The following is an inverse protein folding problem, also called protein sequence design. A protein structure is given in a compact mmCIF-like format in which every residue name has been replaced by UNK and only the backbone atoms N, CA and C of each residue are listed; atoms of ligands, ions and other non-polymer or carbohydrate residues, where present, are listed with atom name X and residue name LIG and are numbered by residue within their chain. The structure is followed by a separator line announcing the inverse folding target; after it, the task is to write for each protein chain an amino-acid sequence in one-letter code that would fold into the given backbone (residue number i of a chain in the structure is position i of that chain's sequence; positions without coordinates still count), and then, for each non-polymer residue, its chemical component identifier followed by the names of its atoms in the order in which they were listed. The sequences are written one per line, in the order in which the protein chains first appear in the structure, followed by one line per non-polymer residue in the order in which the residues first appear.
data_IF_536364685993
#
_entry.id   IF_536364685993
#
_cell.length_a   1.000
_cell.length_b   1.000
_cell.length_c   1.000
_cell.angle_alpha   90.00
_cell.angle_beta   90.00
_cell.angle_gamma   90.00
#
_symmetry.space_group_name_H-M   'P 1'
#
loop_
_entity.id
_entity.type
_entity.pdbx_description
1 polymer ?
#
# COMPACT_ATOMS: atom_id res chain seq x y z
N UNK A 1 72.39 -2.38 2.74
CA UNK A 1 70.79 -2.58 2.15
C UNK A 1 69.71 -2.57 2.86
N UNK A 2 69.33 -2.00 3.17
CA UNK A 2 67.57 -1.68 4.26
C UNK A 2 66.49 -1.66 3.37
N UNK A 3 65.72 -3.00 3.26
CA UNK A 3 64.70 -2.72 3.25
C UNK A 3 63.41 -2.35 3.80
N UNK A 4 63.52 -0.98 3.46
CA UNK A 4 62.20 -0.39 3.87
C UNK A 4 60.84 -0.91 3.67
N UNK A 5 60.30 -1.83 4.79
CA UNK A 5 58.52 -1.66 3.92
C UNK A 5 57.46 -0.84 4.56
N UNK A 6 56.86 0.25 3.41
CA UNK A 6 56.10 0.74 3.47
C UNK A 6 54.39 -0.13 3.78
N UNK A 7 54.41 0.49 5.48
CA UNK A 7 53.05 0.10 5.91
C UNK A 7 51.82 1.17 4.59
N UNK A 8 51.51 0.32 4.28
CA UNK A 8 50.16 0.60 3.51
C UNK A 8 48.71 0.89 4.54
N UNK A 9 48.57 2.17 4.88
CA UNK A 9 47.36 2.77 5.75
C UNK A 9 46.19 2.24 4.48
N UNK A 10 45.64 1.05 4.91
CA UNK A 10 43.58 1.36 4.15
C UNK A 10 42.94 2.12 5.17
N UNK A 11 42.73 2.91 4.24
CA UNK A 11 41.65 4.10 4.42
C UNK A 11 40.45 3.17 4.98
N UNK A 12 39.51 2.44 5.56
CA UNK A 12 38.59 2.15 6.18
C UNK A 12 37.54 2.87 5.42
N UNK A 13 37.12 2.72 4.57
CA UNK A 13 35.81 3.80 3.58
C UNK A 13 34.50 3.11 4.44
N UNK A 14 34.48 3.90 5.00
CA UNK A 14 33.28 3.55 6.37
C UNK A 14 31.72 3.46 4.85
N UNK A 15 31.69 2.48 4.71
CA UNK A 15 30.25 2.00 3.57
C UNK A 15 29.13 2.43 4.80
N UNK A 16 28.74 3.63 4.38
CA UNK A 16 27.16 4.42 5.11
C UNK A 16 25.94 2.99 4.45
N UNK A 17 25.60 2.56 5.09
CA UNK A 17 24.44 1.73 5.18
C UNK A 17 23.52 2.81 4.26
N UNK A 18 22.92 2.51 3.73
CA UNK A 18 21.80 3.17 3.14
C UNK A 18 20.81 3.27 4.23
N UNK A 19 20.44 4.58 4.29
CA UNK A 19 19.55 5.34 5.32
C UNK A 19 17.96 4.68 4.92
N UNK A 20 17.70 3.21 5.03
CA UNK A 20 16.52 2.67 4.51
C UNK A 20 15.36 3.09 5.12
N UNK A 21 15.51 3.54 6.00
CA UNK A 21 14.67 3.98 7.30
C UNK A 21 13.74 5.28 7.80
N UNK A 22 13.76 5.77 6.28
CA UNK A 22 12.98 7.28 6.47
C UNK A 22 12.24 7.63 5.86
N UNK A 23 12.21 6.63 4.10
CA UNK A 23 11.35 6.88 3.40
C UNK A 23 10.01 5.71 3.01
N UNK A 24 9.18 5.36 5.17
CA UNK A 24 8.20 4.81 4.73
C UNK A 24 7.08 5.84 3.71
N UNK A 25 7.21 6.42 3.55
CA UNK A 25 6.10 6.85 2.47
C UNK A 25 6.79 7.45 1.10
N UNK A 26 6.13 6.81 -0.26
CA UNK A 26 6.89 7.07 -1.66
C UNK A 26 5.39 6.70 -2.33
N UNK A 27 6.07 7.15 -3.82
CA UNK A 27 5.11 6.90 -4.77
C UNK A 27 5.66 5.56 -5.71
N UNK A 28 4.81 4.77 -6.38
CA UNK A 28 5.35 3.43 -7.18
C UNK A 28 4.94 3.82 -8.51
N UNK A 29 6.43 3.51 -9.47
CA UNK A 29 6.04 3.55 -10.97
C UNK A 29 4.74 2.26 -11.45
N UNK A 30 4.98 1.38 -10.72
CA UNK A 30 4.39 0.03 -10.85
C UNK A 30 3.14 0.61 -10.62
N UNK A 31 2.48 1.00 -9.39
CA UNK A 31 0.89 1.34 -9.43
C UNK A 31 0.97 2.42 -10.67
N UNK A 32 1.65 3.64 -10.49
CA UNK A 32 0.92 5.04 -10.89
C UNK A 32 1.19 4.25 -13.06
N UNK A 33 1.44 2.97 -13.46
CA UNK A 33 1.60 2.74 -14.67
C UNK A 33 0.09 1.51 -14.90
N UNK A 34 0.05 1.04 -13.29
CA UNK A 34 -1.47 -0.14 -13.91
C UNK A 34 -2.67 0.63 -13.50
N UNK A 35 -2.60 1.95 -12.71
CA UNK A 35 -3.40 2.93 -12.06
C UNK A 35 -3.61 3.57 -13.66
N UNK A 36 -2.66 3.97 -14.20
CA UNK A 36 -2.80 4.97 -15.90
C UNK A 36 -3.01 4.06 -16.95
N UNK A 37 -3.21 2.43 -16.48
CA UNK A 37 -3.63 1.35 -17.65
C UNK A 37 -5.01 1.47 -17.57
N UNK A 38 -6.04 1.35 -16.18
CA UNK A 38 -7.07 1.46 -15.94
C UNK A 38 -7.67 2.61 -16.48
N UNK A 39 -7.29 3.62 -15.88
CA UNK A 39 -8.15 4.95 -16.23
C UNK A 39 -8.55 5.98 -17.91
N UNK A 40 -6.54 4.48 -18.32
CA UNK A 40 -7.00 4.57 -19.89
C UNK A 40 -8.00 4.43 -20.64
N UNK A 41 -8.47 2.89 -20.14
CA UNK A 41 -9.44 2.03 -20.80
C UNK A 41 -10.87 2.26 -20.20
N UNK A 42 -11.00 3.21 -19.25
CA UNK A 42 -12.58 3.17 -18.80
C UNK A 42 -13.04 3.40 -17.29
N UNK A 43 -11.79 3.24 -16.22
CA UNK A 43 -12.06 3.47 -14.82
C UNK A 43 -12.38 4.91 -14.10
N UNK A 44 -13.42 5.07 -14.72
CA UNK A 44 -13.31 7.23 -14.29
C UNK A 44 -13.99 7.43 -13.11
N UNK A 45 -14.34 6.52 -11.60
CA UNK A 45 -15.10 6.54 -10.91
C UNK A 45 -13.77 8.18 -9.87
N UNK A 46 -14.35 8.71 -9.09
CA UNK A 46 -13.82 9.62 -8.74
C UNK A 46 -13.00 10.71 -9.73
N UNK A 47 -13.14 10.94 -11.23
CA UNK A 47 -12.29 11.57 -11.77
C UNK A 47 -12.30 13.31 -11.67
N UNK A 48 -13.75 13.58 -11.61
CA UNK A 48 -14.34 14.66 -11.47
C UNK A 48 -13.58 15.69 -10.39
N UNK A 49 -13.36 14.83 -9.31
CA UNK A 49 -12.90 15.02 -8.13
C UNK A 49 -11.07 14.90 -7.77
N UNK A 50 -10.58 14.28 -8.83
CA UNK A 50 -9.81 13.81 -9.06
C UNK A 50 -8.58 15.32 -9.04
N UNK A 51 -6.96 15.04 -8.42
CA UNK A 51 -5.91 16.16 -8.92
C UNK A 51 -5.67 16.19 -11.04
N UNK A 52 -5.27 17.38 -11.26
CA UNK A 52 -5.46 17.19 -12.93
C UNK A 52 -4.31 16.38 -13.39
N UNK A 53 -3.79 16.08 -12.80
CA UNK A 53 -2.69 15.01 -12.64
C UNK A 53 -3.32 13.53 -13.51
N UNK A 54 -4.60 13.69 -12.81
CA UNK A 54 -5.00 11.76 -13.49
C UNK A 54 -5.61 12.44 -14.99
N UNK A 55 -6.07 13.32 -14.83
CA UNK A 55 -6.87 13.52 -16.24
C UNK A 55 -6.09 14.20 -17.78
N UNK A 56 -4.63 14.87 -17.17
CA UNK A 56 -3.40 14.82 -17.95
C UNK A 56 -3.14 13.90 -18.41
N UNK A 57 -2.61 12.59 -17.72
CA UNK A 57 -2.58 11.34 -17.69
C UNK A 57 -3.21 10.92 -19.02
N UNK A 58 -4.61 10.64 -18.56
CA UNK A 58 -5.46 9.94 -19.25
C UNK A 58 -5.40 10.69 -20.72
N UNK A 59 -5.65 12.10 -21.02
CA UNK A 59 -5.10 12.80 -22.37
C UNK A 59 -3.76 12.39 -22.89
N UNK A 60 -2.96 12.75 -22.80
CA UNK A 60 -1.50 12.74 -22.91
C UNK A 60 -1.80 11.05 -23.67
N UNK A 61 -1.72 9.74 -22.84
CA UNK A 61 -2.24 8.35 -23.52
C UNK A 61 -3.03 8.42 -24.75
N UNK A 62 -4.03 9.07 -24.44
CA UNK A 62 -5.30 8.89 -25.55
C UNK A 62 -4.67 9.96 -26.73
N UNK A 63 -4.10 10.46 -26.59
CA UNK A 63 -3.36 11.42 -27.70
C UNK A 63 -2.28 10.67 -28.82
N UNK A 64 -1.63 9.25 -27.76
CA UNK A 64 -0.76 9.39 -28.25
C UNK A 64 -1.53 7.66 -29.20
N UNK A 65 -2.55 7.32 -28.84
CA UNK A 65 -3.29 6.20 -29.56
C UNK A 65 -2.29 5.20 -29.27
N UNK A 66 -1.94 4.44 -28.30
CA UNK A 66 -1.45 3.41 -28.18
C UNK A 66 -2.24 1.77 -28.65
N UNK A 67 -1.43 0.94 -29.61
CA UNK A 67 -1.63 0.11 -30.53
C UNK A 67 -2.51 -1.22 -29.38
N UNK A 68 -1.91 -1.26 -28.23
CA UNK A 68 -2.60 -2.39 -26.95
C UNK A 68 -3.64 -1.91 -26.03
N UNK A 69 -3.95 -0.40 -26.50
CA UNK A 69 -5.38 0.05 -25.70
C UNK A 69 -6.63 -0.82 -26.29
N UNK A 70 -7.02 -1.40 -27.26
CA UNK A 70 -7.98 -2.21 -27.62
C UNK A 70 -8.00 -3.35 -26.33
N UNK A 71 -6.63 -4.07 -26.50
CA UNK A 71 -6.93 -5.48 -26.06
C UNK A 71 -6.57 -5.34 -24.19
N UNK A 72 -6.11 -3.90 -23.99
CA UNK A 72 -5.84 -3.49 -22.33
C UNK A 72 -7.69 -3.68 -21.66
N UNK A 73 -8.48 -3.18 -23.09
CA UNK A 73 -10.10 -2.55 -22.81
C UNK A 73 -10.68 -3.68 -22.63
N UNK A 74 -10.35 -4.99 -23.52
CA UNK A 74 -10.75 -6.28 -23.33
C UNK A 74 -10.51 -6.86 -22.09
N UNK A 75 -9.27 -6.78 -22.23
CA UNK A 75 -9.02 -7.43 -20.61
C UNK A 75 -10.00 -6.83 -19.52
N UNK A 76 -9.40 -5.78 -19.48
CA UNK A 76 -10.65 -4.87 -18.39
C UNK A 76 -11.71 -5.14 -18.04
N UNK A 77 -12.77 -5.31 -19.45
CA UNK A 77 -14.03 -5.56 -19.27
C UNK A 77 -14.05 -7.20 -18.55
N UNK A 78 -13.58 -7.99 -19.08
CA UNK A 78 -13.75 -9.37 -18.80
C UNK A 78 -13.28 -9.14 -17.35
N UNK A 79 -12.62 -8.80 -16.33
CA UNK A 79 -11.91 -8.54 -15.25
C UNK A 79 -12.74 -7.83 -14.35
N UNK A 80 -13.71 -7.03 -14.78
CA UNK A 80 -14.71 -5.87 -13.94
C UNK A 80 -16.17 -5.84 -14.23
N UNK A 81 -16.61 -6.95 -15.18
CA UNK A 81 -18.25 -7.14 -15.39
C UNK A 81 -19.00 -7.76 -14.36
N UNK A 82 -18.48 -8.02 -13.42
CA UNK A 82 -19.20 -8.11 -11.98
C UNK A 82 -19.03 -7.42 -10.62
N UNK A 83 -17.93 -6.59 -10.89
CA UNK A 83 -17.47 -6.01 -9.74
C UNK A 83 -17.98 -4.57 -9.57
N UNK A 84 -18.01 -3.99 -8.93
CA UNK A 84 -18.22 -2.95 -7.96
C UNK A 84 -16.71 -1.77 -8.31
N UNK A 85 -17.18 -0.27 -8.19
CA UNK A 85 -15.70 0.44 -8.36
C UNK A 85 -14.99 0.38 -7.53
N UNK A 86 -15.31 0.02 -6.44
CA UNK A 86 -14.22 -0.18 -4.79
C UNK A 86 -13.93 -1.18 -5.18
N UNK A 87 -14.43 -2.41 -5.72
CA UNK A 87 -13.95 -4.11 -5.68
C UNK A 87 -12.62 -3.95 -7.17
N UNK A 88 -12.85 -3.26 -8.40
CA UNK A 88 -12.55 -2.73 -9.56
C UNK A 88 -10.70 -2.48 -8.86
N UNK A 89 -10.71 -1.14 -7.98
CA UNK A 89 -9.92 -0.31 -7.45
C UNK A 89 -8.95 -1.51 -6.91
N UNK A 90 -9.77 -2.24 -5.75
CA UNK A 90 -8.96 -3.01 -4.88
C UNK A 90 -8.34 -4.71 -5.27
N UNK A 91 -8.91 -4.70 -6.67
CA UNK A 91 -8.19 -5.84 -7.55
C UNK A 91 -6.94 -5.43 -8.17
N UNK A 92 -6.84 -4.27 -8.56
CA UNK A 92 -5.78 -3.83 -9.63
C UNK A 92 -4.47 -2.90 -8.51
N UNK A 93 -5.03 -2.97 -7.20
CA UNK A 93 -4.43 -2.09 -6.51
C UNK A 93 -3.24 -3.11 -6.07
N UNK A 94 -4.33 -4.00 -6.06
CA UNK A 94 -3.52 -5.82 -5.67
C UNK A 94 -2.77 -6.27 -6.57
N UNK A 95 -2.71 -6.09 -7.74
CA UNK A 95 -2.39 -6.30 -9.14
C UNK A 95 -0.78 -5.94 -8.89
N UNK A 96 -0.86 -4.75 -9.00
CA UNK A 96 0.16 -3.40 -8.97
C UNK A 96 1.09 -3.98 -7.40
N UNK A 97 0.70 -3.71 -6.34
CA UNK A 97 1.68 -4.31 -5.25
C UNK A 97 2.33 -5.56 -5.81
N UNK A 98 1.87 -6.75 -6.38
CA UNK A 98 1.85 -7.95 -6.42
C UNK A 98 3.06 -7.98 -7.65
N UNK A 99 3.52 -6.97 -8.18
CA UNK A 99 4.37 -6.86 -9.42
C UNK A 99 6.01 -6.05 -9.30
N UNK A 100 6.63 -6.91 -9.83
CA UNK A 100 8.02 -5.98 -10.07
C UNK A 100 8.11 -5.17 -11.02
N UNK A 101 8.73 -3.91 -11.03
CA UNK A 101 9.28 -2.67 -11.50
C UNK A 101 9.12 -3.08 -13.58
N UNK A 102 8.71 -2.35 -14.31
CA UNK A 102 9.19 -2.12 -15.32
C UNK A 102 10.53 -2.55 -15.96
N UNK A 103 10.86 -3.17 -16.66
CA UNK A 103 9.56 -3.69 -18.13
C UNK A 103 9.14 -4.28 -17.92
N UNK A 104 9.25 -5.44 -17.33
CA UNK A 104 8.40 -6.65 -17.73
C UNK A 104 7.29 -6.60 -16.94
N UNK A 105 6.90 -6.37 -15.25
CA UNK A 105 6.13 -6.66 -14.96
C UNK A 105 5.59 -8.26 -14.93
N UNK A 106 6.75 -8.53 -13.85
CA UNK A 106 6.83 -10.07 -13.82
C UNK A 106 6.20 -10.20 -11.94
N UNK A 107 5.63 -10.84 -11.61
CA UNK A 107 5.49 -11.23 -10.34
C UNK A 107 6.35 -11.22 -9.34
N UNK A 108 6.28 -10.33 -8.14
CA UNK A 108 7.35 -10.39 -7.63
C UNK A 108 7.74 -12.05 -6.67
N UNK A 109 6.68 -12.20 -6.05
CA UNK A 109 6.56 -13.54 -5.70
C UNK A 109 6.14 -14.58 -6.31
N UNK A 110 5.93 -16.37 -5.78
CA UNK A 110 5.68 -17.40 -6.33
C UNK A 110 4.51 -17.25 -6.76
N UNK A 111 3.52 -17.78 -8.33
CA UNK A 111 2.42 -17.53 -8.50
C UNK A 111 1.40 -17.95 -7.76
N UNK A 112 1.92 -19.09 -6.50
CA UNK A 112 1.06 -19.39 -5.26
C UNK A 112 1.44 -18.51 -4.19
N UNK A 113 1.92 -17.78 -4.36
CA UNK A 113 1.78 -16.77 -3.30
C UNK A 113 1.05 -15.37 -3.23
N UNK A 114 0.78 -15.16 -5.11
CA UNK A 114 -0.04 -14.30 -5.51
C UNK A 114 -1.15 -14.25 -4.91
N UNK A 115 -1.75 -12.81 -4.45
CA UNK A 115 -3.23 -12.67 -4.60
C UNK A 115 -4.26 -12.83 -5.40
N UNK A 116 -5.54 -13.73 -5.35
CA UNK A 116 -6.28 -14.19 -6.32
C UNK A 116 -7.06 -13.70 -7.05
N UNK A 117 -6.84 -12.44 -6.80
CA UNK A 117 -7.60 -11.24 -7.17
C UNK A 117 -6.85 -10.47 -7.97
N UNK A 118 -5.21 -10.49 -7.74
CA UNK A 118 -4.26 -10.14 -8.59
C UNK A 118 -4.00 -11.49 -9.55
N UNK A 119 -3.88 -12.18 -8.96
CA UNK A 119 -3.85 -13.48 -10.53
C UNK A 119 -5.26 -13.88 -11.47
N UNK A 120 -5.61 -13.42 -11.35
CA UNK A 120 -7.05 -13.73 -12.40
C UNK A 120 -7.12 -12.15 -13.37
N UNK A 121 -6.04 -11.31 -13.04
CA UNK A 121 -5.72 -10.07 -13.95
C UNK A 121 -4.26 -10.41 -14.50
N UNK A 122 -3.47 -12.21 -14.67
CA UNK A 122 -2.57 -12.37 -15.11
C UNK A 122 -2.92 -11.51 -17.11
N UNK A 123 -3.97 -11.89 -17.19
CA UNK A 123 -4.02 -11.65 -18.44
C UNK A 123 -4.12 -9.80 -19.04
N UNK A 124 -4.56 -9.35 -17.95
CA UNK A 124 -3.98 -7.49 -17.70
C UNK A 124 -2.67 -7.24 -17.93
N UNK A 125 -2.24 -7.89 -17.27
CA UNK A 125 -0.56 -7.71 -16.54
C UNK A 125 0.47 -8.11 -17.88
N UNK A 126 0.15 -9.43 -18.28
CA UNK A 126 0.73 -9.57 -19.88
C UNK A 126 0.73 -8.44 -20.49
N UNK A 127 0.08 -7.10 -20.68
CA UNK A 127 -0.39 -6.24 -21.32
C UNK A 127 0.68 -4.97 -21.42
N UNK A 128 1.09 -5.20 -19.91
CA UNK A 128 1.49 -4.25 -19.44
C UNK A 128 2.83 -3.41 -19.75
N UNK A 129 3.60 -4.20 -20.19
CA UNK A 129 5.09 -4.07 -20.95
C UNK A 129 4.76 -3.50 -22.10
N UNK A 130 3.49 -4.00 -23.16
CA UNK A 130 3.40 -3.02 -23.91
C UNK A 130 2.62 -1.95 -23.96
N UNK A 131 1.85 -2.12 -23.21
CA UNK A 131 1.25 -0.42 -22.68
C UNK A 131 2.32 0.29 -22.31
N UNK A 132 3.65 -0.24 -21.37
CA UNK A 132 4.30 1.01 -20.68
C UNK A 132 5.48 1.87 -22.15
N UNK A 133 5.84 0.67 -22.89
CA UNK A 133 6.69 1.47 -24.34
C UNK A 133 5.70 2.49 -24.88
N UNK A 134 4.26 2.14 -25.64
CA UNK A 134 3.55 2.53 -26.59
C UNK A 134 3.12 3.48 -25.77
N UNK A 135 2.95 3.65 -24.57
CA UNK A 135 2.07 4.58 -23.93
C UNK A 135 2.94 6.18 -23.33
N UNK A 136 4.44 5.40 -23.75
CA UNK A 136 5.60 6.38 -23.31
C UNK A 136 5.51 6.33 -21.66
N UNK A 137 5.19 5.50 -20.81
CA UNK A 137 4.77 6.05 -19.08
C UNK A 137 5.96 6.53 -18.57
N UNK A 138 7.33 5.83 -18.88
CA UNK A 138 8.52 6.11 -18.01
C UNK A 138 8.51 8.11 -18.03
N UNK A 139 8.06 8.62 -19.03
CA UNK A 139 8.16 9.96 -19.62
C UNK A 139 7.09 10.31 -18.65
N UNK A 140 6.02 9.43 -18.94
CA UNK A 140 4.84 10.46 -17.99
C UNK A 140 5.21 10.04 -16.63
N UNK A 141 5.94 9.43 -16.04
CA UNK A 141 5.85 8.93 -14.57
C UNK A 141 7.05 10.50 -14.10
N UNK A 142 8.03 10.26 -15.20
CA UNK A 142 9.16 11.41 -14.67
C UNK A 142 8.69 12.36 -14.39
N UNK A 143 7.71 13.19 -15.52
CA UNK A 143 7.12 15.10 -15.80
C UNK A 143 5.87 14.75 -14.83
N UNK A 144 5.85 13.74 -14.18
CA UNK A 144 5.14 13.72 -12.70
C UNK A 144 5.19 13.66 -11.28
N UNK A 145 6.71 13.54 -11.61
CA UNK A 145 7.82 13.73 -10.32
C UNK A 145 7.26 14.66 -9.40
N UNK A 146 7.47 15.67 -10.19
CA UNK A 146 7.06 17.49 -9.25
C UNK A 146 5.72 17.42 -8.76
N UNK A 147 4.15 16.87 -9.46
CA UNK A 147 3.72 17.23 -8.93
C UNK A 147 3.12 15.81 -7.33
N UNK A 148 3.78 15.04 -7.82
CA UNK A 148 3.80 13.83 -6.68
C UNK A 148 4.19 14.28 -5.27
N UNK A 149 6.01 15.13 -5.51
CA UNK A 149 6.55 15.06 -4.54
C UNK A 149 6.10 16.37 -3.79
N UNK A 150 5.01 17.09 -4.37
CA UNK A 150 4.51 17.98 -3.39
C UNK A 150 3.04 17.41 -2.84
N UNK A 151 2.74 15.98 -3.27
CA UNK A 151 1.77 15.99 -2.27
C UNK A 151 2.68 14.98 -1.02
N UNK A 152 3.77 14.48 -1.39
CA UNK A 152 4.31 13.71 -0.78
C UNK A 152 5.23 14.42 0.50
N UNK A 153 5.59 15.41 0.40
CA UNK A 153 6.24 16.36 0.96
C UNK A 153 4.85 17.07 2.82
N UNK A 154 3.62 17.35 2.22
CA UNK A 154 2.78 17.72 2.71
C UNK A 154 2.21 16.04 3.85
N UNK A 155 2.21 15.19 3.43
CA UNK A 155 1.98 13.48 4.45
C UNK A 155 3.72 13.34 5.01
N UNK A 156 4.51 13.15 4.56
CA UNK A 156 5.87 12.92 5.33
C UNK A 156 6.18 13.39 6.61
N UNK A 157 5.92 14.75 7.06
CA UNK A 157 6.08 15.19 8.79
C UNK A 157 5.19 14.68 9.56
N UNK A 158 4.01 14.45 8.99
CA UNK A 158 2.58 14.02 9.73
C UNK A 158 3.20 12.59 10.31
N UNK A 159 3.13 11.61 9.11
CA UNK A 159 3.37 10.08 8.55
C UNK A 159 4.50 9.82 9.95
N UNK A 160 6.08 10.44 9.50
CA UNK A 160 6.90 9.73 10.64
C UNK A 160 6.67 10.49 12.13
N UNK A 161 5.61 11.56 12.68
CA UNK A 161 5.35 11.54 13.60
C UNK A 161 4.18 10.72 14.10
N UNK A 162 3.59 10.55 13.51
CA UNK A 162 2.89 9.29 13.89
C UNK A 162 2.95 7.81 14.07
N UNK A 163 4.05 7.58 13.11
CA UNK A 163 4.81 6.59 13.40
C UNK A 163 5.86 6.41 14.39
N UNK A 164 6.59 7.59 14.98
CA UNK A 164 7.34 7.56 16.25
C UNK A 164 6.48 7.77 17.33
N UNK A 165 4.99 8.25 17.12
CA UNK A 165 4.28 8.13 18.34
C UNK A 165 4.22 6.37 18.47
N UNK A 166 3.55 5.78 18.14
CA UNK A 166 3.30 4.59 18.17
C UNK A 166 4.44 3.40 18.66
N UNK A 167 5.56 3.98 17.94
CA UNK A 167 6.65 3.12 18.30
C UNK A 167 7.35 3.33 19.67
N UNK A 168 6.96 5.32 20.23
CA UNK A 168 7.27 5.65 21.85
C UNK A 168 6.63 4.46 22.59
N UNK A 169 4.90 4.67 21.81
CA UNK A 169 4.47 4.37 23.27
C UNK A 169 4.37 2.71 23.52
N UNK A 170 4.34 1.79 22.37
CA UNK A 170 4.41 -0.03 22.32
C UNK A 170 5.77 0.21 22.91
N UNK A 171 6.77 0.94 22.67
CA UNK A 171 8.07 0.77 23.26
C UNK A 171 8.84 -0.31 22.01
N UNK A 172 8.59 0.19 20.70
CA UNK A 172 8.86 -0.52 19.38
C UNK A 172 10.32 0.50 18.98
N UNK A 173 11.13 0.16 19.33
CA UNK A 173 12.64 1.06 18.97
C UNK A 173 12.69 0.65 17.37
N UNK A 174 12.44 -0.20 16.56
CA UNK A 174 12.84 -0.50 15.53
C UNK A 174 11.56 -0.30 14.32
N UNK A 175 12.01 -0.02 13.12
CA UNK A 175 10.85 0.29 11.77
C UNK A 175 10.26 -0.83 11.42
N UNK A 176 11.22 -2.33 11.54
CA UNK A 176 10.86 -3.34 11.62
C UNK A 176 10.48 -4.37 12.71
N UNK A 177 9.37 -5.27 12.36
CA UNK A 177 9.24 -6.34 13.07
C UNK A 177 9.04 -7.54 12.49
N UNK A 178 9.75 -8.26 13.35
CA UNK A 178 10.01 -9.54 12.62
C UNK A 178 10.30 -9.98 11.61
N UNK A 179 11.18 -9.08 10.48
CA UNK A 179 11.27 -9.44 8.90
C UNK A 179 9.76 -9.04 8.47
N UNK A 180 9.00 -8.34 8.73
CA UNK A 180 7.93 -7.71 8.14
C UNK A 180 8.66 -6.31 7.35
N UNK A 181 7.36 -5.75 6.46
CA UNK A 181 7.75 -4.41 5.68
C UNK A 181 6.67 -4.06 5.94
N UNK A 182 6.94 -2.59 6.11
CA UNK A 182 5.81 -1.76 6.44
C UNK A 182 6.00 -0.06 4.95
N UNK A 183 5.15 -0.46 4.35
CA UNK A 183 5.42 0.62 3.36
C UNK A 183 4.38 1.55 2.62
N UNK A 184 4.08 2.68 2.90
CA UNK A 184 3.11 3.19 2.44
C UNK A 184 3.73 4.11 0.90
N UNK A 185 2.42 3.84 -0.19
CA UNK A 185 2.73 4.60 -1.44
C UNK A 185 1.39 5.46 -1.49
N UNK A 186 2.42 6.56 -1.82
CA UNK A 186 0.96 7.79 -2.60
C UNK A 186 0.92 7.45 -3.75
N UNK A 187 -0.51 7.69 -4.01
CA UNK A 187 -0.99 7.17 -5.47
C UNK A 187 -2.10 8.45 -6.23
N UNK A 188 -1.75 9.51 -6.97
CA UNK A 188 -2.30 10.17 -7.58
C UNK A 188 -3.07 10.02 -8.96
N UNK A 189 -3.11 8.69 -9.47
CA UNK A 189 -4.09 8.34 -10.31
C UNK A 189 -5.13 7.26 -9.80
N UNK A 190 -5.20 7.36 -8.69
CA UNK A 190 -7.08 6.83 -7.96
C UNK A 190 -7.58 7.48 -7.36
N UNK A 191 -8.92 7.30 -7.57
CA UNK A 191 -10.27 8.20 -7.02
C UNK A 191 -9.69 8.90 -5.56
N UNK A 192 -9.94 10.03 -5.04
CA UNK A 192 -9.46 11.07 -3.92
C UNK A 192 -10.27 10.15 -2.99
N UNK A 193 -9.48 10.53 -1.84
CA UNK A 193 -9.98 9.94 -0.32
C UNK A 193 -10.44 8.57 -0.07
N UNK A 194 -8.99 7.80 -1.07
CA UNK A 194 -9.79 6.62 -0.76
C UNK A 194 -8.13 5.81 0.06
N UNK A 195 -8.29 5.17 1.12
CA UNK A 195 -6.97 4.57 1.63
C UNK A 195 -7.23 3.03 1.54
N UNK A 196 -5.82 2.14 1.55
CA UNK A 196 -6.14 0.89 1.22
C UNK A 196 -4.95 0.00 1.67
N UNK A 197 -5.29 -0.89 2.61
CA UNK A 197 -4.04 -1.93 3.38
C UNK A 197 -4.53 -2.87 2.44
N UNK A 198 -3.03 -3.93 2.34
CA UNK A 198 -2.65 -4.83 2.00
C UNK A 198 -1.58 -5.60 2.37
N UNK A 199 -1.94 -6.96 3.04
CA UNK A 199 -1.01 -7.57 3.73
C UNK A 199 -0.45 -8.75 2.86
N UNK A 200 0.68 -8.92 1.84
CA UNK A 200 1.15 -10.17 1.17
C UNK A 200 2.54 -10.46 1.69
N UNK A 201 2.43 -11.72 2.14
CA UNK A 201 3.70 -12.32 2.66
C UNK A 201 4.11 -11.39 3.86
N UNK A 202 5.63 -11.06 4.06
CA UNK A 202 5.91 -9.99 5.00
C UNK A 202 5.63 -8.75 4.63
N UNK A 203 4.99 -8.30 3.23
CA UNK A 203 5.17 -6.74 2.96
C UNK A 203 3.60 -6.61 3.25
N UNK A 204 3.69 -5.73 4.11
CA UNK A 204 2.13 -4.79 4.41
C UNK A 204 2.23 -3.52 3.83
N UNK A 205 1.01 -2.95 3.19
CA UNK A 205 0.76 -2.21 2.06
C UNK A 205 0.15 -1.03 2.84
N UNK A 206 0.05 0.29 2.50
CA UNK A 206 -0.83 1.12 2.68
C UNK A 206 -0.71 1.89 1.71
N UNK A 207 -1.92 1.85 0.75
CA UNK A 207 -2.11 2.86 -0.82
C UNK A 207 -3.14 4.06 0.02
N UNK A 208 -2.56 5.76 -0.01
CA UNK A 208 -2.82 6.58 0.42
C UNK A 208 -3.62 7.08 -0.92
N UNK A 209 -4.60 7.85 -1.38
CA UNK A 209 -4.75 8.89 -2.28
C UNK A 209 -5.34 10.14 -2.16
N UNK A 210 -4.59 11.18 -3.15
CA UNK A 210 -5.10 12.79 -2.53
C UNK A 210 -6.27 12.97 -1.73
N UNK A 211 -6.27 13.74 -0.84
CA UNK A 211 -7.62 14.27 -0.20
C UNK A 211 -7.07 15.96 0.47
N UNK A 212 -8.71 16.42 1.16
CA UNK A 212 -8.56 17.46 1.45
C UNK A 212 -8.18 17.23 2.96
N UNK A 213 -8.09 16.03 3.92
CA UNK A 213 -8.12 16.03 4.93
C UNK A 213 -6.65 14.97 4.87
N UNK A 214 -5.80 15.04 5.64
CA UNK A 214 -4.59 14.53 5.47
C UNK A 214 -5.29 12.84 6.13
N UNK A 215 -5.08 11.82 5.56
CA UNK A 215 -5.39 10.48 6.01
C UNK A 215 -4.32 10.02 6.98
N UNK A 216 -3.67 10.81 7.87
CA UNK A 216 -2.90 10.27 9.05
C UNK A 216 -3.50 9.07 9.93
N UNK A 217 -4.52 9.64 10.49
CA UNK A 217 -5.05 8.72 11.03
C UNK A 217 -5.58 7.05 10.78
N UNK A 218 -5.67 6.84 9.30
CA UNK A 218 -5.90 5.77 8.67
C UNK A 218 -4.12 4.83 8.51
N UNK A 219 -3.54 5.92 8.28
CA UNK A 219 -1.90 5.33 8.15
C UNK A 219 -1.25 4.37 9.29
N UNK A 220 -1.31 5.65 10.68
CA UNK A 220 -1.30 5.05 11.72
C UNK A 220 -2.74 4.02 12.48
N UNK A 221 -3.66 3.88 12.06
CA UNK A 221 -4.30 2.50 12.26
C UNK A 221 -3.55 1.46 11.64
N UNK A 222 -3.45 1.59 10.31
CA UNK A 222 -2.68 0.09 9.88
C UNK A 222 -1.31 0.19 10.29
N UNK A 223 -0.79 1.02 10.77
CA UNK A 223 1.15 0.98 11.48
C UNK A 223 0.50 0.06 12.66
N UNK A 224 -0.21 0.25 13.37
CA UNK A 224 -0.64 -0.33 14.59
C UNK A 224 -1.07 -1.36 14.19
N UNK A 225 -2.07 -1.94 13.45
CA UNK A 225 -2.94 -3.28 12.71
C UNK A 225 -1.01 -3.86 12.26
N UNK A 226 -0.18 -3.23 11.67
CA UNK A 226 1.02 -3.99 11.30
C UNK A 226 2.10 -4.83 12.91
N UNK A 227 2.15 -4.04 13.61
CA UNK A 227 2.61 -4.56 14.90
C UNK A 227 2.02 -4.97 15.66
N UNK A 228 0.61 -5.14 15.83
CA UNK A 228 -0.17 -6.28 16.34
C UNK A 228 -0.69 -7.64 15.77
N UNK A 229 -0.53 -7.44 14.57
CA UNK A 229 -1.10 -8.72 13.80
C UNK A 229 -0.58 -9.86 14.06
N UNK A 230 0.58 -10.70 14.48
CA UNK A 230 1.62 -11.70 14.64
C UNK A 230 1.48 -11.68 15.91
N UNK A 231 1.30 -10.96 16.75
CA UNK A 231 0.74 -11.55 18.32
C UNK A 231 -0.76 -12.02 18.49
N UNK A 232 -1.49 -11.73 17.54
CA UNK A 232 -2.99 -12.43 17.11
C UNK A 232 -2.46 -14.20 16.62
N UNK A 233 -1.80 -13.86 14.98
CA UNK A 233 -0.81 -15.51 15.06
C UNK A 233 -0.54 -16.28 16.41
N UNK A 234 0.42 -15.58 17.14
CA UNK A 234 1.37 -16.39 18.23
C UNK A 234 0.49 -16.29 18.83
N UNK A 235 -0.86 -15.87 19.64
CA UNK A 235 -1.40 -16.48 21.08
C UNK A 235 -2.35 -16.58 20.37
N UNK A 236 -2.91 -17.19 19.20
CA UNK A 236 -4.21 -17.51 18.61
C UNK A 236 -4.69 -19.29 19.58
N UNK A 237 -4.25 -19.33 19.78
CA UNK A 237 -4.76 -20.72 20.64
C UNK A 237 -5.47 -20.01 22.00
N UNK A 238 -3.99 -19.46 22.71
CA UNK A 238 -4.81 -18.92 23.89
C UNK A 238 -6.06 -17.85 23.91
N UNK A 239 -6.11 -17.07 22.65
CA UNK A 239 -7.13 -16.27 22.30
C UNK A 239 -8.17 -17.22 22.28
N UNK A 240 -7.86 -18.15 21.26
CA UNK A 240 -9.62 -19.39 21.29
C UNK A 240 -9.91 -19.49 22.32
N UNK A 241 -8.96 -19.84 23.33
CA UNK A 241 -9.91 -20.24 24.42
C UNK A 241 -11.46 -19.68 25.13
N UNK A 242 -10.99 -18.30 24.61
CA UNK A 242 -11.57 -17.36 25.50
C UNK A 242 -12.59 -16.63 24.58
N UNK A 243 -12.94 -17.86 22.66
CA UNK A 243 -13.98 -17.08 22.08
C UNK A 243 -15.44 -17.21 22.55
N UNK A 244 -15.80 -17.88 23.78
CA UNK A 244 -17.16 -17.39 24.27
C UNK A 244 -17.22 -15.81 24.14
N UNK A 245 -16.17 -15.18 24.42
CA UNK A 245 -16.69 -13.29 24.76
C UNK A 245 -16.83 -12.53 23.23
N UNK A 246 -16.65 -13.70 21.69
CA UNK A 246 -17.42 -13.23 20.79
C UNK A 246 -19.10 -12.87 21.02
N UNK A 247 -19.80 -13.61 21.88
CA UNK A 247 -20.86 -13.71 21.93
C UNK A 247 -21.39 -12.17 22.24
N UNK A 248 -20.51 -11.44 23.19
CA UNK A 248 -21.00 -10.32 23.30
C UNK A 248 -20.48 -9.20 22.29
N UNK A 249 -19.91 -9.60 20.75
CA UNK A 249 -19.94 -8.96 20.09
C UNK A 249 -20.92 -9.36 18.66
N UNK A 250 -21.43 -10.26 18.99
CA UNK A 250 -22.32 -10.86 18.15
C UNK A 250 -23.29 -10.37 17.31
N UNK A 251 -24.24 -9.61 18.64
CA UNK A 251 -25.42 -8.86 18.04
C UNK A 251 -24.77 -6.97 17.95
N UNK A 252 -23.84 -6.85 17.82
CA UNK A 252 -23.38 -5.58 17.30
C UNK A 252 -23.51 -5.57 15.68
N UNK A 253 -24.86 -4.69 15.26
CA UNK A 253 -25.03 -4.35 13.69
C UNK A 253 -24.27 -3.75 12.85
N UNK A 254 -23.20 -3.08 13.97
CA UNK A 254 -21.88 -2.27 12.70
C UNK A 254 -20.82 -2.77 12.73
N UNK A 255 -20.73 -4.34 13.05
CA UNK A 255 -19.23 -5.25 13.01
C UNK A 255 -19.71 -5.85 11.79
N UNK A 256 -18.75 -5.83 11.19
CA UNK A 256 -18.60 -6.72 9.93
C UNK A 256 -18.30 -8.23 10.08
N UNK A 257 -19.29 -9.11 9.14
CA UNK A 257 -19.79 -10.38 9.40
C UNK A 257 -18.26 -10.94 9.55
N UNK A 258 -16.62 -10.85 9.36
CA UNK A 258 -15.63 -11.33 9.20
C UNK A 258 -15.10 -11.27 10.63
N UNK A 259 -15.59 -10.51 11.67
CA UNK A 259 -15.19 -10.21 12.90
C UNK A 259 -16.01 -11.23 13.94
N UNK A 260 -16.94 -11.30 13.43
CA UNK A 260 -18.78 -12.18 13.91
C UNK A 260 -17.38 -13.73 13.83
N UNK A 261 -16.93 -13.87 12.97
CA UNK A 261 -16.92 -15.68 12.56
C UNK A 261 -15.21 -15.80 13.49
N UNK A 262 -14.24 -14.76 12.94
CA UNK A 262 -12.75 -14.77 13.53
C UNK A 262 -12.53 -13.91 14.96
N UNK A 263 -12.40 -14.57 16.07
CA UNK A 263 -12.64 -14.39 17.25
C UNK A 263 -11.12 -13.72 17.41
N UNK A 264 -9.90 -14.42 16.67
CA UNK A 264 -8.53 -13.83 16.78
C UNK A 264 -8.48 -12.23 16.19
N UNK A 265 -9.03 -12.60 14.83
CA UNK A 265 -9.32 -11.17 14.15
C UNK A 265 -9.89 -9.73 15.11
N UNK A 266 -10.75 -10.67 15.44
CA UNK A 266 -11.61 -9.44 16.81
C UNK A 266 -10.96 -9.40 17.85
N UNK A 267 -10.33 -9.89 18.60
CA UNK A 267 -9.21 -9.61 19.51
C UNK A 267 -8.41 -8.81 18.95
N UNK A 268 -7.56 -9.05 17.85
CA UNK A 268 -6.45 -7.93 17.48
C UNK A 268 -7.11 -6.68 17.57
N UNK A 269 -8.04 -6.76 16.55
CA UNK A 269 -9.01 -5.44 16.21
C UNK A 269 -9.38 -4.42 17.30
N UNK A 270 -10.06 -4.94 18.20
CA UNK A 270 -10.13 -4.52 19.74
C UNK A 270 -8.87 -4.28 20.71
N UNK A 271 -7.71 -4.93 20.25
CA UNK A 271 -6.63 -4.52 21.00
C UNK A 271 -6.07 -3.04 19.98
N UNK A 272 -6.30 -3.40 18.66
CA UNK A 272 -5.34 -1.78 18.31
C UNK A 272 -6.75 -0.79 18.60
N UNK A 273 -7.77 -0.41 18.56
CA UNK A 273 -8.64 0.31 19.04
C UNK A 273 -8.03 0.80 20.60
N UNK A 274 -8.18 -0.48 21.38
CA UNK A 274 -7.62 -0.22 22.72
C UNK A 274 -6.42 1.05 23.12
N UNK A 275 -5.48 0.68 22.28
CA UNK A 275 -4.20 0.98 22.29
C UNK A 275 -4.49 2.72 21.39
N UNK A 276 -5.35 3.03 20.22
CA UNK A 276 -5.51 4.25 19.89
C UNK A 276 -6.47 4.91 20.65
N UNK A 277 -7.50 5.00 21.34
CA UNK A 277 -7.88 5.61 22.28
C UNK A 277 -6.83 5.73 23.59
N UNK A 278 -5.94 5.06 23.94
CA UNK A 278 -5.07 5.36 24.71
C UNK A 278 -4.20 6.38 24.74
N UNK A 279 -3.74 6.25 22.95
CA UNK A 279 -2.72 7.49 22.57
C UNK A 279 -3.64 8.60 22.33
N UNK A 280 -4.49 8.90 22.11
CA UNK A 280 -5.02 9.99 21.80
C UNK A 280 -5.79 10.73 22.88
N UNK A 281 -5.65 10.20 24.14
CA UNK A 281 -6.85 10.45 25.21
C UNK A 281 -8.00 10.67 25.18
N UNK A 282 -8.48 10.10 24.13
CA UNK A 282 -9.82 10.50 23.80
C UNK A 282 -11.11 9.20 24.21
N UNK A 283 -11.61 9.17 25.72
CA UNK A 283 -12.50 8.23 26.05
C UNK A 283 -13.91 7.91 24.64
N UNK A 284 -14.22 8.76 24.14
CA UNK A 284 -14.94 8.80 23.02
C UNK A 284 -14.56 7.42 21.81
N UNK A 285 -13.45 7.23 21.62
CA UNK A 285 -13.09 6.47 20.49
C UNK A 285 -13.24 4.86 21.09
N UNK A 286 -13.01 4.48 22.53
CA UNK A 286 -13.63 3.34 22.92
C UNK A 286 -15.45 2.45 22.52
N UNK A 287 -16.30 4.13 22.79
CA UNK A 287 -17.81 3.90 22.51
C UNK A 287 -18.16 3.35 21.00
N UNK A 288 -17.26 3.86 20.01
CA UNK A 288 -17.78 3.24 18.48
C UNK A 288 -16.97 2.24 18.10
N UNK A 289 -16.53 1.55 18.87
CA UNK A 289 -16.15 -0.13 18.73
C UNK A 289 -16.62 -1.00 19.14
#
# INVERSE_FOLDING_TARGET
MRRSFLLAVTLLTATLLPAADQNQLDASETLFTVMAAINAVGYDTGLATSPHLRQQVRDEIAAKHPAVLPELREAYAAATERHSSTAILTQFLSLGLSLKSAPDFDWRVRQVEVPPDALALDRFRQLLPRFYTEAGIADLWKRSQPAIEVQLVRYQEQVVRAVTEVNGYLRNPGFGYLGRHFQVYFDLMTPPNVVQTRSYGDDYFVVVSPSAELRVQDIRHAYIYFLMDPLGTKYGMELQQKSSLADFAAAAPALDESFKNDFVLLSVASLVKAIESRMMKNPALVDQA
#
